data_IF_415263362698
#
_entry.id   IF_415263362698
#
_cell.length_a   1.000
_cell.length_b   1.000
_cell.length_c   1.000
_cell.angle_alpha   90.00
_cell.angle_beta   90.00
_cell.angle_gamma   90.00
#
_symmetry.space_group_name_H-M   'P 1'
#
loop_
_entity.id
_entity.type
_entity.pdbx_description
1 polymer ?
#
# COMPACT_ATOMS: atom_id res chain seq x y z
N UNK A 1 23.52 34.64 74.95
CA UNK A 1 23.61 34.90 73.45
C UNK A 1 23.31 33.92 72.68
N UNK A 2 22.27 33.62 72.25
CA UNK A 2 21.47 32.46 71.35
C UNK A 2 22.10 32.92 69.84
N UNK A 3 23.10 31.71 69.34
CA UNK A 3 22.90 31.80 67.59
C UNK A 3 22.30 31.52 67.34
N UNK A 4 20.94 31.55 66.50
CA UNK A 4 20.35 31.18 65.34
C UNK A 4 20.67 30.87 63.88
N UNK A 5 21.12 29.32 64.23
CA UNK A 5 21.32 29.11 62.89
C UNK A 5 20.21 29.02 61.96
N UNK A 6 19.77 29.76 60.78
CA UNK A 6 19.06 29.63 59.69
C UNK A 6 19.27 28.73 58.28
N UNK A 7 19.21 27.39 58.57
CA UNK A 7 19.33 26.53 57.63
C UNK A 7 18.37 26.82 56.74
N UNK A 8 19.11 27.67 55.87
CA UNK A 8 18.79 27.71 54.04
C UNK A 8 18.56 26.60 53.42
N UNK A 9 17.10 25.63 53.69
CA UNK A 9 17.36 24.66 52.72
C UNK A 9 17.09 24.92 51.21
N UNK A 10 18.17 25.05 50.65
CA UNK A 10 17.79 24.90 48.84
C UNK A 10 17.02 23.79 48.16
N UNK A 11 15.89 24.15 48.31
CA UNK A 11 14.85 23.00 47.23
C UNK A 11 15.54 23.37 46.00
N UNK A 12 16.02 22.53 45.76
CA UNK A 12 16.43 22.24 44.33
C UNK A 12 15.03 21.80 43.72
N UNK A 13 14.37 22.19 42.10
CA UNK A 13 13.31 21.46 41.45
C UNK A 13 13.78 20.62 40.80
N UNK A 14 14.05 19.37 41.19
CA UNK A 14 14.11 18.71 40.40
C UNK A 14 13.54 18.53 39.19
N UNK A 15 13.93 19.60 38.24
CA UNK A 15 13.31 19.02 37.06
C UNK A 15 13.64 18.15 36.54
N UNK A 16 12.10 17.39 36.14
CA UNK A 16 12.01 16.20 35.44
C UNK A 16 11.90 16.51 34.18
N UNK A 17 13.16 16.73 33.57
CA UNK A 17 13.43 16.52 32.03
C UNK A 17 12.64 15.15 31.65
N UNK A 18 11.49 15.74 31.74
CA UNK A 18 10.55 13.88 30.71
C UNK A 18 10.77 13.78 29.67
N UNK A 19 11.82 12.50 29.55
CA UNK A 19 12.79 12.30 28.22
C UNK A 19 11.35 11.74 27.25
N UNK A 20 11.60 12.64 26.43
CA UNK A 20 10.47 12.63 24.82
C UNK A 20 11.03 10.80 25.04
N UNK A 21 10.08 10.25 24.92
CA UNK A 21 10.91 8.84 24.15
C UNK A 21 9.97 9.14 22.67
N UNK A 22 11.00 8.53 22.09
CA UNK A 22 10.91 8.32 20.67
C UNK A 22 11.19 7.07 20.05
N UNK A 23 9.83 6.47 19.32
CA UNK A 23 9.92 4.83 18.43
C UNK A 23 10.59 4.76 17.40
N UNK A 24 10.81 3.57 16.84
CA UNK A 24 10.70 3.69 14.99
C UNK A 24 9.72 2.32 15.02
N UNK A 25 8.86 2.11 13.68
CA UNK A 25 7.93 1.50 13.19
C UNK A 25 8.49 1.38 11.90
N UNK A 26 8.50 0.33 11.65
CA UNK A 26 8.65 -0.12 9.92
C UNK A 26 7.22 -0.86 9.41
N UNK A 27 6.40 0.22 8.73
CA UNK A 27 4.74 0.40 7.94
C UNK A 27 5.18 -0.54 7.08
N UNK A 28 6.39 -0.71 6.28
CA UNK A 28 6.03 -1.52 5.26
C UNK A 28 6.51 -2.60 5.44
N UNK A 29 6.86 -3.53 6.62
CA UNK A 29 7.19 -4.53 6.90
C UNK A 29 5.69 -5.03 7.44
N UNK A 30 4.74 -4.30 8.06
CA UNK A 30 3.67 -4.34 8.84
C UNK A 30 3.01 -4.61 7.37
N UNK A 31 2.54 -3.53 6.61
CA UNK A 31 2.09 -4.11 5.18
C UNK A 31 1.86 -5.34 4.56
N UNK A 32 3.16 -5.68 4.45
CA UNK A 32 3.44 -6.91 3.13
C UNK A 32 3.11 -8.12 3.78
N UNK A 33 3.34 -7.85 5.59
CA UNK A 33 2.82 -9.14 5.96
C UNK A 33 0.90 -9.26 6.74
N UNK A 34 0.19 -8.42 6.18
CA UNK A 34 -1.18 -7.86 6.95
C UNK A 34 -1.79 -9.29 5.76
N UNK A 35 -2.46 -10.14 5.66
CA UNK A 35 -3.46 -10.71 5.42
C UNK A 35 -4.57 -9.37 4.31
N UNK A 36 -4.93 -8.80 4.88
CA UNK A 36 -5.98 -7.83 4.41
C UNK A 36 -5.24 -7.40 3.08
N UNK A 37 -3.48 -7.03 2.82
CA UNK A 37 -2.84 -6.31 1.51
C UNK A 37 -2.54 -7.33 0.68
N UNK A 38 -2.50 -9.05 1.34
CA UNK A 38 -2.46 -9.76 0.31
C UNK A 38 -3.91 -10.44 -0.55
N UNK A 39 -4.83 -10.16 0.27
CA UNK A 39 -6.81 -9.93 0.00
C UNK A 39 -7.05 -8.89 -1.49
N UNK A 40 -6.26 -7.59 -0.73
CA UNK A 40 -6.11 -6.38 -1.95
C UNK A 40 -5.68 -6.83 -2.99
N UNK A 41 -4.83 -7.31 -2.70
CA UNK A 41 -3.68 -8.06 -4.16
C UNK A 41 -4.65 -8.74 -4.94
N UNK A 42 -4.75 -10.34 -4.36
CA UNK A 42 -5.50 -10.88 -5.05
C UNK A 42 -6.98 -10.44 -6.02
N UNK A 43 -7.59 -9.79 -5.42
CA UNK A 43 -8.68 -8.94 -6.10
C UNK A 43 -8.48 -8.14 -7.23
N UNK A 44 -7.02 -7.46 -6.83
CA UNK A 44 -6.50 -6.86 -8.04
C UNK A 44 -5.86 -7.39 -9.32
N UNK A 45 -5.71 -8.41 -8.74
CA UNK A 45 -5.17 -9.46 -10.02
C UNK A 45 -6.45 -9.67 -10.55
N UNK A 46 -7.45 -10.18 -9.71
CA UNK A 46 -8.59 -11.40 -10.36
C UNK A 46 -9.44 -10.36 -11.33
N UNK A 47 -9.26 -8.78 -11.08
CA UNK A 47 -10.02 -7.59 -12.08
C UNK A 47 -9.08 -7.49 -13.17
N UNK A 48 -7.93 -7.48 -13.19
CA UNK A 48 -6.57 -7.80 -14.42
C UNK A 48 -6.66 -8.11 -15.39
N UNK A 49 -7.05 -9.71 -14.66
CA UNK A 49 -7.60 -10.93 -15.57
C UNK A 49 -8.36 -10.52 -16.38
N UNK A 50 -9.86 -10.19 -15.73
CA UNK A 50 -10.93 -9.87 -16.57
C UNK A 50 -10.87 -9.18 -17.78
N UNK A 51 -10.14 -8.00 -17.34
CA UNK A 51 -9.60 -7.26 -18.57
C UNK A 51 -8.92 -7.51 -19.67
N UNK A 52 -8.15 -8.31 -19.15
CA UNK A 52 -7.06 -8.77 -20.33
C UNK A 52 -7.64 -9.82 -21.00
N UNK A 53 -8.93 -10.73 -20.41
CA UNK A 53 -9.76 -11.88 -21.18
C UNK A 53 -10.88 -10.78 -21.82
N UNK A 54 -11.54 -9.07 -21.68
CA UNK A 54 -12.25 -8.67 -21.83
C UNK A 54 -11.72 -8.13 -23.30
N UNK A 55 -10.56 -7.64 -23.46
CA UNK A 55 -9.59 -7.05 -24.38
C UNK A 55 -9.36 -8.15 -25.08
N UNK A 56 -8.58 -9.35 -25.15
CA UNK A 56 -8.37 -10.27 -25.87
C UNK A 56 -9.69 -10.62 -26.84
N UNK A 57 -11.34 -10.45 -26.12
CA UNK A 57 -12.45 -10.99 -26.88
C UNK A 57 -12.16 -10.23 -28.18
N UNK A 58 -12.02 -8.58 -27.74
CA UNK A 58 -11.96 -7.52 -28.62
C UNK A 58 -11.23 -7.58 -30.12
N UNK A 59 -9.80 -8.09 -29.54
CA UNK A 59 -9.07 -8.22 -30.46
C UNK A 59 -8.85 -9.60 -31.50
N UNK A 60 -9.59 -10.60 -31.10
CA UNK A 60 -10.11 -11.99 -31.63
C UNK A 60 -11.00 -11.34 -32.15
N UNK A 61 -12.06 -10.24 -32.19
CA UNK A 61 -13.15 -9.87 -32.72
C UNK A 61 -12.24 -9.24 -34.59
N UNK A 62 -11.97 -8.18 -33.85
CA UNK A 62 -11.05 -6.93 -34.77
C UNK A 62 -10.27 -8.12 -35.72
N UNK A 63 -9.74 -9.13 -35.36
CA UNK A 63 -8.68 -10.09 -36.59
C UNK A 63 -9.93 -10.87 -37.32
N UNK A 64 -11.09 -11.02 -36.69
CA UNK A 64 -12.00 -12.01 -37.50
C UNK A 64 -12.27 -11.60 -37.92
N UNK A 65 -13.28 -9.74 -37.82
CA UNK A 65 -13.72 -8.99 -39.42
C UNK A 65 -12.39 -8.94 -40.08
N UNK A 66 -11.02 -8.80 -39.70
CA UNK A 66 -10.05 -8.17 -40.91
C UNK A 66 -10.06 -8.97 -42.15
N UNK A 67 -9.88 -10.53 -41.30
CA UNK A 67 -10.01 -11.38 -42.25
C UNK A 67 -11.06 -11.61 -43.46
N UNK A 68 -12.02 -11.58 -42.66
CA UNK A 68 -13.17 -11.53 -43.19
C UNK A 68 -13.05 -10.23 -44.47
N UNK A 69 -13.08 -9.29 -44.58
CA UNK A 69 -12.92 -8.42 -44.77
C UNK A 69 -12.02 -8.56 -46.22
N UNK A 70 -10.76 -8.86 -45.76
CA UNK A 70 -9.30 -9.07 -46.74
C UNK A 70 -9.80 -10.33 -47.52
N UNK A 71 -10.56 -11.31 -47.30
CA UNK A 71 -11.41 -12.37 -47.99
C UNK A 71 -12.58 -12.04 -49.44
N UNK A 72 -12.97 -10.80 -48.85
CA UNK A 72 -14.35 -10.83 -49.45
C UNK A 72 -14.41 -9.52 -50.16
N UNK A 73 -12.95 -8.44 -49.97
CA UNK A 73 -12.79 -7.65 -49.98
C UNK A 73 -13.33 -7.38 -52.15
N UNK A 74 -13.04 -7.98 -53.05
CA UNK A 74 -12.90 -7.91 -54.57
C UNK A 74 -14.58 -8.33 -54.80
N UNK A 75 -15.40 -9.34 -53.88
CA UNK A 75 -16.75 -9.66 -54.43
C UNK A 75 -17.72 -8.54 -53.45
N UNK A 76 -17.23 -7.94 -52.67
CA UNK A 76 -18.11 -7.19 -51.89
C UNK A 76 -18.65 -5.58 -52.61
N UNK A 77 -19.82 -5.12 -52.80
CA UNK A 77 -19.97 -4.06 -52.90
C UNK A 77 -19.66 -2.32 -51.81
N UNK A 78 -19.03 -1.94 -52.76
CA UNK A 78 -18.65 -0.84 -51.82
C UNK A 78 -19.01 -0.57 -50.65
N UNK A 79 -20.72 0.14 -50.59
CA UNK A 79 -21.43 0.21 -49.11
C UNK A 79 -20.96 -1.03 -48.24
N UNK A 80 -20.88 -1.76 -48.66
CA UNK A 80 -21.08 -2.85 -47.61
C UNK A 80 -19.09 -3.23 -47.18
N UNK A 81 -18.34 -2.68 -47.99
CA UNK A 81 -16.90 -2.80 -47.47
C UNK A 81 -16.84 -1.42 -46.55
N UNK A 82 -17.34 -0.57 -46.75
CA UNK A 82 -16.71 0.93 -46.33
C UNK A 82 -17.54 0.45 -44.71
N UNK A 83 -18.63 0.06 -44.67
CA UNK A 83 -19.23 -0.60 -43.54
C UNK A 83 -18.78 -1.03 -42.50
N UNK A 84 -18.10 -2.45 -43.35
CA UNK A 84 -17.29 -3.34 -42.49
C UNK A 84 -15.75 -2.83 -42.40
N UNK A 85 -15.07 -1.63 -42.89
CA UNK A 85 -13.96 -0.81 -42.65
C UNK A 85 -14.35 0.09 -41.42
N UNK A 86 -15.12 0.59 -41.03
CA UNK A 86 -15.93 1.38 -40.07
C UNK A 86 -16.14 0.41 -38.85
N UNK A 87 -16.52 -0.98 -39.02
CA UNK A 87 -17.04 -1.61 -37.67
C UNK A 87 -15.47 -1.93 -37.63
N UNK A 88 -14.42 -2.10 -37.94
CA UNK A 88 -13.12 -2.78 -37.95
C UNK A 88 -12.27 -1.59 -37.28
N UNK A 89 -12.13 -0.12 -37.64
CA UNK A 89 -11.99 0.84 -36.93
C UNK A 89 -13.04 1.31 -35.65
N UNK A 90 -13.93 1.28 -35.35
CA UNK A 90 -14.83 1.10 -34.41
C UNK A 90 -14.23 0.25 -33.30
N UNK A 91 -13.84 -1.06 -33.06
CA UNK A 91 -13.48 -1.91 -32.40
C UNK A 91 -12.07 -1.43 -32.43
N UNK A 92 -10.88 -1.13 -33.18
CA UNK A 92 -10.18 -0.85 -32.54
C UNK A 92 -9.88 0.50 -31.83
N UNK A 93 -11.00 1.33 -31.46
CA UNK A 93 -11.17 2.65 -30.72
C UNK A 93 -11.24 1.96 -29.20
N UNK A 94 -12.45 1.33 -29.70
CA UNK A 94 -12.75 0.50 -27.89
C UNK A 94 -11.66 -0.08 -27.76
N UNK A 95 -10.84 -1.25 -27.92
CA UNK A 95 -9.84 -1.77 -27.82
C UNK A 95 -9.10 -0.12 -26.72
N UNK A 96 -8.58 0.18 -27.60
CA UNK A 96 -7.94 1.64 -26.94
C UNK A 96 -8.41 2.45 -25.49
N UNK A 97 -9.56 2.36 -25.48
CA UNK A 97 -10.35 2.95 -24.75
C UNK A 97 -10.79 2.05 -23.38
N UNK A 98 -10.70 0.96 -23.96
CA UNK A 98 -10.81 -0.16 -22.75
C UNK A 98 -9.39 -0.18 -22.02
N UNK A 99 -8.17 -0.20 -22.58
CA UNK A 99 -7.17 -0.06 -22.06
C UNK A 99 -6.84 1.10 -21.15
N UNK A 100 -7.34 2.34 -21.76
CA UNK A 100 -7.22 3.66 -20.87
C UNK A 100 -8.13 3.47 -19.46
N UNK A 101 -9.65 3.14 -20.05
CA UNK A 101 -10.35 2.51 -18.36
C UNK A 101 -10.36 1.94 -17.74
N UNK A 102 -9.53 0.51 -18.19
CA UNK A 102 -8.58 -0.36 -17.28
C UNK A 102 -7.65 0.42 -16.36
N UNK A 103 -6.96 1.08 -17.18
CA UNK A 103 -5.69 1.66 -16.31
C UNK A 103 -6.25 2.87 -15.24
N UNK A 104 -7.32 3.21 -15.70
CA UNK A 104 -7.92 4.52 -15.01
C UNK A 104 -8.76 3.58 -13.33
N UNK A 105 -9.48 2.78 -13.64
CA UNK A 105 -10.15 1.55 -12.87
C UNK A 105 -8.94 0.96 -11.99
N UNK A 106 -8.29 0.56 -12.10
CA UNK A 106 -6.98 -0.16 -11.26
C UNK A 106 -6.54 0.72 -10.77
N UNK A 107 -6.02 1.83 -11.06
CA UNK A 107 -5.49 2.83 -9.86
C UNK A 107 -6.33 3.35 -8.66
N UNK A 108 -8.07 3.43 -9.32
CA UNK A 108 -9.05 3.38 -8.25
C UNK A 108 -9.49 2.58 -7.32
N UNK A 109 -9.74 1.47 -7.67
CA UNK A 109 -9.28 0.63 -6.82
C UNK A 109 -8.24 -0.03 -6.16
N UNK A 110 -6.78 0.07 -6.41
CA UNK A 110 -5.75 0.54 -5.66
C UNK A 110 -6.39 0.79 -4.38
N UNK A 111 -6.05 2.41 -4.89
CA UNK A 111 -6.20 3.22 -4.00
C UNK A 111 -7.53 3.03 -2.95
N UNK A 112 -8.80 2.36 -3.35
CA UNK A 112 -9.62 2.32 -2.64
C UNK A 112 -9.53 1.12 -1.56
N UNK A 113 -8.73 0.53 -1.98
CA UNK A 113 -8.28 -0.99 -1.30
C UNK A 113 -7.61 -0.60 -0.35
N UNK A 114 -6.14 0.02 -0.61
CA UNK A 114 -4.93 0.52 0.55
C UNK A 114 -5.53 1.45 1.29
N UNK A 115 -6.53 2.05 0.84
CA UNK A 115 -7.08 3.57 1.76
C UNK A 115 -7.11 2.88 3.55
N UNK A 116 -8.38 1.84 3.33
CA UNK A 116 -8.81 1.66 4.88
C UNK A 116 -7.71 0.72 5.86
N UNK A 117 -6.92 -0.04 5.07
CA UNK A 117 -5.51 -0.66 5.25
C UNK A 117 -4.76 0.05 6.41
N UNK A 118 -4.26 1.79 5.30
CA UNK A 118 -3.34 2.39 5.79
C UNK A 118 -4.21 2.55 7.21
N UNK A 119 -5.62 3.14 7.16
CA UNK A 119 -5.89 3.81 8.20
C UNK A 119 -6.02 2.92 9.76
N UNK A 120 -6.09 1.21 9.47
CA UNK A 120 -6.15 0.67 10.04
C UNK A 120 -4.84 0.27 10.85
N UNK A 121 -3.78 0.17 10.18
CA UNK A 121 -2.22 0.10 10.47
C UNK A 121 -1.83 2.11 11.13
N UNK A 122 -2.32 2.87 11.06
CA UNK A 122 -2.16 3.88 11.69
C UNK A 122 -2.87 4.50 12.77
N UNK A 123 -3.93 3.54 13.27
CA UNK A 123 -5.10 3.46 14.33
C UNK A 123 -3.80 2.40 15.26
N UNK A 124 -3.56 1.69 14.72
CA UNK A 124 -2.61 0.41 15.97
C UNK A 124 -1.67 1.49 16.12
N UNK A 125 -0.64 2.04 15.18
CA UNK A 125 0.19 2.59 15.65
C UNK A 125 -0.20 3.80 16.84
N UNK A 126 -1.03 4.35 16.57
CA UNK A 126 -1.48 5.57 17.58
C UNK A 126 -1.85 5.17 18.95
N UNK A 127 -2.75 3.48 18.41
CA UNK A 127 -2.97 2.82 20.06
C UNK A 127 -1.81 2.25 20.74
N UNK A 128 -0.74 1.63 20.03
CA UNK A 128 0.30 1.34 20.57
C UNK A 128 1.57 2.24 21.38
N UNK A 129 1.88 3.14 20.41
CA UNK A 129 2.40 4.57 20.83
C UNK A 129 2.06 5.05 22.08
N UNK A 130 0.33 5.01 22.09
CA UNK A 130 -0.30 5.82 23.40
C UNK A 130 0.23 4.74 24.50
N UNK A 131 -0.17 3.80 24.48
CA UNK A 131 0.09 2.65 25.61
C UNK A 131 1.43 2.63 26.21
N UNK A 132 2.53 2.54 25.04
CA UNK A 132 3.99 2.84 25.94
C UNK A 132 4.54 4.05 25.99
N UNK A 133 3.51 4.70 26.27
CA UNK A 133 3.95 6.79 26.38
C UNK A 133 5.18 6.55 25.67
N UNK A 134 4.92 7.04 24.27
CA UNK A 134 6.15 7.23 23.22
C UNK A 134 5.44 8.70 22.83
N UNK A 135 6.10 9.65 22.63
CA UNK A 135 5.83 11.23 22.35
C UNK A 135 6.32 11.09 20.86
N UNK A 136 6.68 10.07 20.15
CA UNK A 136 7.04 10.62 18.20
C UNK A 136 7.60 8.86 18.06
N UNK A 137 6.73 8.85 17.05
CA UNK A 137 6.79 7.47 16.21
C UNK A 137 7.32 8.14 14.95
N UNK A 138 8.35 7.41 14.51
CA UNK A 138 9.67 7.71 13.30
C UNK A 138 9.16 6.58 12.39
N UNK A 139 9.63 6.53 10.85
CA UNK A 139 9.40 5.87 9.99
C UNK A 139 10.60 4.89 9.85
N UNK A 140 11.13 3.66 10.40
CA UNK A 140 12.13 3.18 10.26
C UNK A 140 12.74 3.47 8.44
N UNK A 141 12.42 3.19 7.79
CA UNK A 141 12.76 3.77 6.41
C UNK A 141 13.14 5.40 6.10
N UNK A 142 12.85 6.28 6.98
CA UNK A 142 13.19 7.81 6.73
C UNK A 142 14.44 7.64 7.78
N UNK A 143 14.85 6.94 8.61
CA UNK A 143 15.70 7.02 9.30
C UNK A 143 16.92 6.13 9.42
N UNK A 144 18.28 7.22 8.79
CA UNK A 144 19.66 7.05 8.60
C UNK A 144 20.64 5.74 9.48
N UNK A 145 20.26 5.61 10.86
CA UNK A 145 20.94 5.37 11.56
C UNK A 145 20.21 4.85 13.27
N UNK A 146 20.03 3.21 13.34
CA UNK A 146 19.44 2.80 14.88
C UNK A 146 20.43 2.60 15.66
N UNK A 147 20.14 3.10 16.32
CA UNK A 147 21.12 3.02 17.90
C UNK A 147 20.40 2.06 18.45
N UNK A 148 20.97 0.62 19.05
CA UNK A 148 20.86 -0.82 19.74
C UNK A 148 19.85 -0.03 20.85
N UNK A 149 19.67 1.22 21.81
CA UNK A 149 18.69 1.14 22.56
C UNK A 149 17.46 1.69 22.09
N UNK A 150 17.43 1.66 20.49
CA UNK A 150 16.35 2.25 20.05
C UNK A 150 14.90 1.54 20.19
N UNK A 151 13.72 2.03 20.48
CA UNK A 151 12.69 1.38 20.82
C UNK A 151 11.47 1.12 19.42
N UNK A 152 11.75 0.05 18.93
CA UNK A 152 11.09 -1.06 18.08
C UNK A 152 9.97 -1.05 18.22
N UNK A 153 8.81 -0.64 17.85
CA UNK A 153 7.38 -0.68 18.05
C UNK A 153 6.75 -1.64 16.82
N UNK A 154 7.65 -2.18 15.70
CA UNK A 154 7.10 -3.01 14.77
C UNK A 154 6.18 -4.28 14.87
N UNK A 155 7.07 -5.16 16.24
CA UNK A 155 6.20 -6.37 16.30
C UNK A 155 5.03 -5.78 17.21
N UNK A 156 4.72 -5.07 18.37
CA UNK A 156 3.81 -4.52 18.82
C UNK A 156 3.13 -4.23 18.26
N UNK A 157 2.79 -3.48 17.41
CA UNK A 157 2.03 -3.17 16.32
C UNK A 157 1.06 -3.82 15.46
N UNK A 158 1.67 -5.26 14.77
CA UNK A 158 1.74 -6.59 14.26
C UNK A 158 1.04 -7.38 15.13
N UNK A 159 1.61 -7.32 16.28
CA UNK A 159 0.36 -7.90 17.27
C UNK A 159 -0.74 -7.31 17.23
N UNK A 160 -0.72 -6.10 17.79
CA UNK A 160 -2.27 -5.47 17.71
C UNK A 160 -3.32 -5.73 16.71
N UNK A 161 -2.40 -5.73 15.71
CA UNK A 161 -3.15 -5.62 14.16
C UNK A 161 -3.62 -7.38 14.21
N UNK A 162 -3.35 -8.41 14.59
CA UNK A 162 -3.58 -9.94 15.25
C UNK A 162 -2.83 -10.74 14.35
N UNK A 163 -1.67 -10.10 13.72
CA UNK A 163 -0.82 -10.57 12.74
C UNK A 163 0.12 -11.37 13.73
N UNK A 164 -0.04 -12.75 13.55
CA UNK A 164 0.75 -13.16 14.71
C UNK A 164 2.38 -13.59 14.02
N UNK A 165 3.32 -12.82 14.72
CA UNK A 165 4.77 -13.30 14.46
C UNK A 165 5.36 -14.88 14.01
N UNK A 166 5.16 -14.94 12.93
CA UNK A 166 6.05 -16.07 12.21
C UNK A 166 7.65 -16.09 12.98
N UNK A 167 7.73 -16.68 13.74
CA UNK A 167 9.01 -16.73 14.65
C UNK A 167 9.99 -17.13 13.70
N UNK A 168 10.73 -16.03 13.09
CA UNK A 168 12.30 -15.94 12.21
C UNK A 168 12.79 -14.24 12.37
N UNK A 169 13.22 -14.17 13.66
CA UNK A 169 14.29 -13.53 14.08
C UNK A 169 15.39 -13.82 14.95
N UNK A 170 15.97 -15.02 14.25
CA UNK A 170 17.70 -14.94 15.31
C UNK A 170 18.13 -13.78 15.05
N UNK A 171 18.32 -13.48 16.53
CA UNK A 171 19.28 -12.85 17.20
C UNK A 171 20.43 -13.13 16.55
N UNK A 172 21.16 -12.00 15.85
CA UNK A 172 22.59 -12.70 14.80
C UNK A 172 23.41 -12.36 16.14
N UNK A 173 23.76 -12.74 17.02
CA UNK A 173 24.94 -12.68 17.73
C UNK A 173 26.43 -13.32 17.07
N UNK A 174 27.08 -12.26 16.71
CA UNK A 174 28.41 -12.69 16.13
C UNK A 174 29.35 -11.50 17.25
N UNK A 175 29.86 -11.80 18.12
CA UNK A 175 31.18 -12.08 18.59
C UNK A 175 32.66 -11.01 17.61
#
# INVERSE_FOLDING_TARGET
MRKFFLGLFLAFPLALAAQQKVAIVNTQEIMSTLPDVKTAEAKLQDLAKKYDADIKTMQTELQNKAESLQKEKDTLPEAIRTRKMQEIEDIQTRIQQSYQAMQEDMNKQQQAALAPIQQKVQAAVQKVGTANGITYILEHGAILFVGQDAIDLTSKVKDALGIKATATATPSTKK
#
